data_IF_934403085849
#
_entry.id   IF_934403085849
#
_cell.length_a   1.000
_cell.length_b   1.000
_cell.length_c   1.000
_cell.angle_alpha   90.00
_cell.angle_beta   90.00
_cell.angle_gamma   90.00
#
_symmetry.space_group_name_H-M   'P 1'
#
loop_
_entity.id
_entity.type
_entity.pdbx_description
1 polymer ?
#
# COMPACT_ATOMS: atom_id res chain seq x y z
N UNK A 1 -7.96 40.66 22.52
CA UNK A 1 -7.96 39.77 20.77
C UNK A 1 -7.93 38.88 20.64
N UNK A 2 -9.67 38.41 21.24
CA UNK A 2 -10.18 36.69 21.06
C UNK A 2 -10.62 36.50 19.73
N UNK A 3 -10.47 35.53 18.81
CA UNK A 3 -11.21 35.71 17.38
C UNK A 3 -12.11 34.36 17.40
N UNK A 4 -13.09 34.29 18.03
CA UNK A 4 -14.27 33.09 18.41
C UNK A 4 -14.83 32.93 16.77
N UNK A 5 -14.08 31.84 16.14
CA UNK A 5 -14.44 31.66 15.33
C UNK A 5 -15.70 30.74 15.14
N UNK A 6 -17.16 31.16 14.53
CA UNK A 6 -18.47 31.36 14.48
C UNK A 6 -18.17 29.90 13.56
N UNK A 7 -18.95 29.02 13.91
CA UNK A 7 -19.80 27.31 13.46
C UNK A 7 -21.14 28.02 12.12
N UNK A 8 -20.76 28.30 11.02
CA UNK A 8 -21.85 28.34 9.98
C UNK A 8 -22.63 27.04 9.79
N UNK A 9 -23.43 27.09 10.53
CA UNK A 9 -24.76 26.10 9.99
C UNK A 9 -24.83 26.38 8.00
N UNK A 10 -24.85 25.29 7.46
CA UNK A 10 -24.96 25.12 5.87
C UNK A 10 -26.81 25.66 5.81
N UNK A 11 -27.35 26.80 5.60
CA UNK A 11 -28.20 27.11 4.61
C UNK A 11 -28.18 26.66 3.88
N UNK A 12 -28.94 25.55 3.26
CA UNK A 12 -28.94 25.12 1.70
C UNK A 12 -29.89 23.83 1.92
N UNK A 13 -31.25 24.45 1.39
CA UNK A 13 -32.46 23.52 1.12
C UNK A 13 -32.62 22.94 0.38
N UNK A 14 -32.31 21.55 0.30
CA UNK A 14 -32.77 20.69 -0.32
C UNK A 14 -32.87 19.24 0.75
N UNK A 15 -34.83 18.96 0.50
CA UNK A 15 -35.25 18.03 1.31
C UNK A 15 -34.18 16.70 1.51
N UNK A 16 -33.47 16.78 2.54
CA UNK A 16 -32.80 15.70 2.71
C UNK A 16 -33.60 14.28 2.84
N UNK A 17 -33.80 12.95 2.49
CA UNK A 17 -35.06 11.98 3.26
C UNK A 17 -35.55 11.92 4.44
N UNK A 18 -35.86 11.20 4.83
CA UNK A 18 -36.70 11.44 5.61
C UNK A 18 -35.76 10.48 6.82
N UNK A 19 -34.81 9.64 6.37
CA UNK A 19 -33.72 8.87 7.12
C UNK A 19 -32.38 9.74 7.76
N UNK A 20 -32.69 10.86 7.17
CA UNK A 20 -31.01 11.67 7.31
C UNK A 20 -31.02 11.90 8.81
N UNK A 21 -30.00 11.25 9.23
CA UNK A 21 -29.74 11.69 10.91
C UNK A 21 -28.83 12.88 10.95
N UNK A 22 -28.95 14.15 12.00
CA UNK A 22 -27.63 14.87 11.78
C UNK A 22 -27.03 14.57 12.94
N UNK A 23 -25.45 14.81 12.53
CA UNK A 23 -24.64 14.57 13.63
C UNK A 23 -23.63 15.49 13.67
N UNK A 24 -23.46 15.88 14.97
CA UNK A 24 -22.53 17.18 15.14
C UNK A 24 -21.16 16.65 15.18
N UNK A 25 -20.41 17.07 14.05
CA UNK A 25 -18.96 16.92 13.95
C UNK A 25 -17.96 17.47 14.67
N UNK A 26 -18.17 17.32 16.02
CA UNK A 26 -17.12 17.97 17.09
C UNK A 26 -15.78 16.56 17.42
N UNK A 27 -14.74 17.48 17.34
CA UNK A 27 -13.56 17.00 17.94
C UNK A 27 -12.93 16.72 19.92
N UNK A 28 -13.90 17.81 20.04
CA UNK A 28 -14.20 17.68 21.41
C UNK A 28 -14.72 16.63 22.42
N UNK A 29 -13.63 15.76 23.57
CA UNK A 29 -13.84 15.17 24.13
C UNK A 29 -12.97 13.85 23.86
N UNK A 30 -12.14 13.61 22.45
CA UNK A 30 -10.91 12.93 21.95
C UNK A 30 -10.05 12.83 22.88
N UNK A 31 -9.21 11.93 23.29
CA UNK A 31 -7.96 11.46 23.57
C UNK A 31 -6.83 12.37 22.73
N UNK A 32 -5.60 13.03 23.44
CA UNK A 32 -4.52 13.83 22.66
C UNK A 32 -4.33 12.49 21.56
N UNK A 33 -3.84 11.85 21.67
CA UNK A 33 -3.29 10.33 20.47
C UNK A 33 -4.52 10.45 19.38
N UNK A 34 -6.11 10.39 20.05
CA UNK A 34 -7.08 9.72 19.07
C UNK A 34 -7.32 10.39 17.54
N UNK A 35 -6.59 11.88 17.69
CA UNK A 35 -6.60 12.89 16.37
C UNK A 35 -5.37 12.14 15.63
N UNK A 36 -4.39 12.31 15.80
CA UNK A 36 -3.20 11.97 15.26
C UNK A 36 -3.23 10.03 14.83
N UNK A 37 -3.74 9.22 15.54
CA UNK A 37 -4.37 7.96 14.81
C UNK A 37 -4.98 8.04 13.82
N UNK A 38 -6.45 8.89 13.91
CA UNK A 38 -7.50 8.79 13.20
C UNK A 38 -6.48 9.62 11.51
N UNK A 39 -5.64 10.36 11.66
CA UNK A 39 -4.95 11.25 10.62
C UNK A 39 -4.05 9.83 10.01
N UNK A 40 -3.47 9.11 10.50
CA UNK A 40 -2.26 8.37 10.12
C UNK A 40 -3.30 6.91 10.09
N UNK A 41 -4.60 6.58 10.44
CA UNK A 41 -5.19 5.54 9.40
C UNK A 41 -6.12 5.85 8.28
N UNK A 42 -6.67 7.38 8.32
CA UNK A 42 -6.91 8.10 6.97
C UNK A 42 -5.48 8.05 5.68
N UNK A 43 -4.35 8.01 5.86
CA UNK A 43 -3.14 8.56 5.02
C UNK A 43 -2.82 6.55 4.81
N UNK A 44 -3.13 6.03 5.82
CA UNK A 44 -2.68 4.85 5.40
C UNK A 44 -3.74 3.60 4.46
N UNK A 45 -5.12 4.15 4.44
CA UNK A 45 -6.09 3.43 3.71
C UNK A 45 -5.80 4.42 2.25
N UNK A 46 -5.85 5.56 2.13
CA UNK A 46 -5.17 6.39 0.26
C UNK A 46 -4.39 5.50 0.18
N UNK A 47 -3.06 5.37 0.88
CA UNK A 47 -2.16 4.86 0.46
C UNK A 47 -1.96 3.44 0.02
N UNK A 48 -2.66 2.91 1.10
CA UNK A 48 -2.78 1.26 1.11
C UNK A 48 -4.15 0.89 -0.25
N UNK A 49 -4.53 1.76 -0.56
CA UNK A 49 -5.68 1.43 -2.43
C UNK A 49 -4.53 1.84 -3.32
N UNK A 50 -4.19 3.01 -3.13
CA UNK A 50 -3.50 3.76 -4.56
C UNK A 50 -2.44 2.62 -4.99
N UNK A 51 -1.57 2.11 -3.94
CA UNK A 51 -0.78 0.66 -4.24
C UNK A 51 -1.32 -0.44 -4.27
N UNK A 52 -2.15 -0.61 -3.94
CA UNK A 52 -3.28 -1.78 -4.45
C UNK A 52 -3.95 -1.70 -5.52
N UNK A 53 -4.11 -1.12 -6.52
CA UNK A 53 -4.58 -0.29 -7.39
C UNK A 53 -3.63 -0.44 -8.70
N UNK A 54 -2.41 0.38 -8.36
CA UNK A 54 -0.82 0.05 -9.07
C UNK A 54 -0.67 -0.85 -9.39
N UNK A 55 -0.99 -2.23 -8.16
CA UNK A 55 0.86 -3.26 -8.16
C UNK A 55 -0.79 -3.85 -8.94
N UNK A 56 -1.91 -3.85 -9.22
CA UNK A 56 -2.62 -4.83 -9.97
C UNK A 56 -3.12 -4.22 -11.49
N UNK A 57 -2.62 -3.52 -11.92
CA UNK A 57 -2.51 -2.71 -13.29
C UNK A 57 -0.96 -3.32 -13.75
N UNK A 58 -0.18 -3.17 -12.81
CA UNK A 58 1.29 -2.85 -13.36
C UNK A 58 1.24 -4.74 -13.36
N UNK A 59 0.88 -5.93 -12.84
CA UNK A 59 0.87 -7.03 -12.75
C UNK A 59 0.25 -7.57 -14.19
N UNK A 60 -0.78 -6.68 -14.45
CA UNK A 60 -1.65 -7.11 -15.61
C UNK A 60 -0.88 -6.76 -17.06
N UNK A 61 -0.50 -5.64 -16.95
CA UNK A 61 0.07 -4.81 -17.88
C UNK A 61 1.64 -6.30 -18.26
N UNK A 62 2.56 -6.79 -17.02
CA UNK A 62 3.62 -7.56 -17.39
C UNK A 62 3.28 -8.95 -17.93
N UNK A 63 1.90 -8.78 -17.63
CA UNK A 63 1.37 -10.64 -18.08
C UNK A 63 0.77 -9.96 -19.41
N UNK A 64 0.42 -9.24 -19.97
CA UNK A 64 0.11 -8.59 -21.53
C UNK A 64 0.65 -8.35 -22.01
N UNK A 65 2.42 -7.72 -21.92
CA UNK A 65 3.20 -7.89 -22.60
C UNK A 65 4.00 -8.79 -22.72
N UNK A 66 4.01 -10.21 -22.18
CA UNK A 66 4.74 -11.27 -22.08
C UNK A 66 3.46 -12.15 -23.09
N UNK A 67 1.92 -11.66 -22.95
CA UNK A 67 1.63 -12.76 -24.28
C UNK A 67 1.41 -12.18 -25.24
N UNK A 68 1.42 -10.79 -25.71
CA UNK A 68 1.88 -10.06 -26.87
C UNK A 68 3.30 -10.42 -27.14
N UNK A 69 4.65 -10.58 -26.77
CA UNK A 69 5.59 -11.02 -27.35
C UNK A 69 5.47 -12.53 -27.37
N UNK A 70 4.94 -13.38 -26.59
CA UNK A 70 4.64 -14.50 -27.02
C UNK A 70 3.84 -14.70 -28.38
N UNK A 71 3.11 -14.35 -28.63
CA UNK A 71 1.97 -13.91 -30.10
C UNK A 71 3.34 -13.91 -30.82
N UNK A 72 3.94 -12.55 -30.79
CA UNK A 72 4.85 -12.41 -32.10
C UNK A 72 5.55 -13.21 -32.65
N UNK A 73 5.62 -14.18 -31.04
CA UNK A 73 7.34 -15.33 -32.11
C UNK A 73 6.48 -16.44 -32.78
N UNK A 74 6.52 -16.15 -34.53
CA UNK A 74 5.92 -17.22 -34.61
C UNK A 74 7.25 -19.08 -34.83
N UNK A 75 8.12 -18.74 -34.18
CA UNK A 75 9.60 -19.58 -33.76
C UNK A 75 9.19 -20.50 -32.93
N UNK A 76 8.03 -20.03 -31.48
CA UNK A 76 8.47 -20.39 -30.87
C UNK A 76 7.05 -21.49 -30.07
N UNK A 77 7.78 -23.01 -30.23
CA UNK A 77 6.99 -24.33 -30.25
C UNK A 77 5.75 -23.80 -28.70
N UNK A 78 4.22 -23.78 -28.87
CA UNK A 78 3.38 -24.15 -27.25
C UNK A 78 3.99 -24.59 -26.26
N UNK A 79 5.26 -25.50 -26.08
CA UNK A 79 5.41 -26.04 -24.71
C UNK A 79 6.19 -24.54 -24.64
N UNK A 80 7.08 -24.31 -25.24
CA UNK A 80 7.76 -23.22 -24.48
C UNK A 80 7.02 -21.63 -24.13
N UNK A 81 5.97 -21.43 -24.65
CA UNK A 81 5.04 -20.74 -24.90
C UNK A 81 4.39 -20.96 -23.38
N UNK A 82 4.39 -22.05 -23.15
CA UNK A 82 3.72 -22.54 -21.75
C UNK A 82 4.35 -22.36 -20.33
N UNK A 83 5.69 -22.76 -20.76
CA UNK A 83 6.91 -22.58 -20.03
C UNK A 83 6.88 -20.96 -19.39
N UNK A 84 7.33 -20.70 -20.22
CA UNK A 84 6.90 -18.58 -20.09
C UNK A 84 6.22 -18.40 -19.29
N UNK A 85 4.97 -18.38 -19.65
CA UNK A 85 3.56 -18.21 -18.81
C UNK A 85 3.61 -18.55 -17.02
N UNK A 86 4.23 -20.05 -17.06
CA UNK A 86 4.40 -20.72 -16.12
C UNK A 86 5.35 -20.25 -14.92
N UNK A 87 6.45 -19.48 -15.64
CA UNK A 87 7.48 -18.66 -15.18
C UNK A 87 7.24 -17.67 -14.65
N UNK A 88 6.06 -16.65 -15.55
CA UNK A 88 5.86 -15.84 -14.79
C UNK A 88 4.90 -15.72 -13.38
N UNK A 89 3.86 -16.56 -13.63
CA UNK A 89 3.08 -16.85 -12.51
C UNK A 89 4.16 -17.20 -11.13
N UNK A 90 5.10 -17.81 -11.65
CA UNK A 90 5.95 -18.38 -10.25
C UNK A 90 6.89 -17.10 -9.81
N UNK A 91 7.26 -16.19 -10.75
CA UNK A 91 8.23 -15.29 -10.76
C UNK A 91 6.97 -14.04 -9.65
N UNK A 92 5.73 -14.04 -9.67
CA UNK A 92 4.84 -12.87 -9.29
C UNK A 92 4.31 -13.88 -7.91
N UNK A 93 4.38 -14.84 -7.60
CA UNK A 93 4.18 -15.55 -6.43
C UNK A 93 5.02 -15.06 -5.90
N UNK A 94 6.53 -15.47 -6.02
CA UNK A 94 7.46 -15.08 -5.44
C UNK A 94 7.91 -13.44 -4.84
N UNK A 95 7.39 -12.78 -5.35
CA UNK A 95 7.52 -11.66 -5.61
C UNK A 95 6.39 -11.34 -3.93
N UNK A 96 5.14 -11.78 -4.45
CA UNK A 96 4.30 -11.76 -3.69
C UNK A 96 4.37 -12.08 -1.85
N UNK A 97 5.67 -13.47 -1.64
CA UNK A 97 5.76 -13.61 -0.83
C UNK A 97 6.77 -12.62 -0.14
N UNK A 98 7.89 -12.64 -0.73
CA UNK A 98 9.02 -11.68 -0.52
C UNK A 98 8.13 -10.43 -0.05
N UNK A 99 7.13 -9.60 -0.44
CA UNK A 99 6.76 -8.76 0.10
C UNK A 99 6.08 -8.91 1.55
N UNK A 100 5.56 -10.06 1.97
CA UNK A 100 5.06 -10.28 3.02
C UNK A 100 5.79 -10.90 4.02
N UNK A 101 7.00 -11.43 3.68
CA UNK A 101 8.11 -11.86 4.64
C UNK A 101 8.77 -10.50 5.22
N UNK A 102 8.54 -10.94 6.42
CA UNK A 102 9.16 -9.72 7.74
C UNK A 102 10.75 -10.53 7.91
N UNK A 103 11.86 -9.60 7.60
CA UNK A 103 13.06 -10.23 8.19
C UNK A 103 13.86 -9.32 9.68
N UNK A 104 14.04 -10.13 10.45
CA UNK A 104 14.41 -9.82 11.83
C UNK A 104 15.94 -9.63 12.12
N UNK A 105 16.86 -9.46 13.52
CA UNK A 105 17.72 -9.91 14.09
C UNK A 105 18.16 -10.97 14.12
N UNK A 106 17.07 -11.95 14.11
CA UNK A 106 17.40 -13.39 14.46
C UNK A 106 17.69 -13.91 13.18
N UNK A 107 16.84 -13.55 12.21
CA UNK A 107 17.29 -14.39 10.58
C UNK A 107 19.03 -13.86 10.26
N UNK A 108 19.76 -13.46 11.06
CA UNK A 108 21.15 -13.00 10.97
C UNK A 108 22.11 -13.60 11.48
N UNK A 109 22.76 -14.20 11.15
CA UNK A 109 23.82 -14.45 12.29
C UNK A 109 25.28 -13.41 12.16
N UNK A 110 25.94 -13.11 13.01
CA UNK A 110 26.58 -11.90 13.04
C UNK A 110 28.21 -12.66 12.75
N UNK A 111 28.87 -12.90 11.92
CA UNK A 111 30.29 -13.48 11.70
C UNK A 111 31.11 -12.37 12.23
N UNK A 112 31.39 -11.47 12.36
CA UNK A 112 32.13 -10.46 12.64
C UNK A 112 31.73 -9.00 12.68
N UNK A 113 32.16 -8.11 13.84
CA UNK A 113 32.40 -6.57 13.65
C UNK A 113 33.00 -6.33 12.85
N UNK A 114 33.18 -5.59 11.75
CA UNK A 114 33.86 -5.15 10.77
C UNK A 114 34.33 -3.85 10.96
N UNK A 115 33.43 -2.42 11.74
CA UNK A 115 33.88 -1.19 12.27
C UNK A 115 32.77 -0.76 13.28
N UNK A 116 33.28 -0.18 14.53
CA UNK A 116 32.40 0.63 15.28
C UNK A 116 32.65 2.25 15.46
N UNK A 117 31.51 2.77 15.13
CA UNK A 117 31.71 4.09 14.98
C UNK A 117 30.70 5.26 15.83
N UNK A 118 30.47 6.44 16.12
CA UNK A 118 29.86 7.08 17.17
C UNK A 118 28.03 6.72 17.08
N UNK A 119 27.49 5.97 15.70
CA UNK A 119 26.49 5.91 15.69
C UNK A 119 26.05 4.20 15.50
N UNK A 120 27.03 3.39 15.69
CA UNK A 120 26.55 1.83 15.72
C UNK A 120 27.99 0.95 15.26
N UNK A 121 27.58 0.05 15.10
CA UNK A 121 28.77 -1.37 14.90
C UNK A 121 28.20 -2.28 13.26
N UNK A 122 29.02 -2.02 12.22
CA UNK A 122 29.05 -2.75 11.27
C UNK A 122 28.90 -3.85 11.27
N UNK A 123 28.08 -5.49 11.01
CA UNK A 123 28.61 -6.73 11.29
C UNK A 123 28.30 -7.08 10.08
N UNK A 124 29.49 -7.89 9.84
CA UNK A 124 29.38 -9.05 8.54
C UNK A 124 28.81 -10.30 9.14
#
# INVERSE_FOLDING_TARGET
MSSSQQAQSPTGSAAKPADYVYFERTTAGFSKDALPKATMAKLKLEHFYKVAVESAIERNTRRVELEQRLQGDAVMTEDRKVRQLQNLGRKESTFLRLRRTKLGLEDFRTVKVIGKGAFGEVCS
#
